data_IF_668559357477
#
_entry.id   IF_668559357477
#
_cell.length_a   1.000
_cell.length_b   1.000
_cell.length_c   1.000
_cell.angle_alpha   90.00
_cell.angle_beta   90.00
_cell.angle_gamma   90.00
#
_symmetry.space_group_name_H-M   'P 1'
#
loop_
_entity.id
_entity.type
_entity.pdbx_description
1 polymer ?
#
# COMPACT_ATOMS: atom_id res chain seq x y z
N UNK A 1 -4.21 -1.48 0.16
CA UNK A 1 -3.08 -1.34 -0.69
C UNK A 1 -3.62 -0.16 -1.85
N UNK A 2 -2.58 0.30 -2.09
CA UNK A 2 -3.06 1.52 -3.28
C UNK A 2 -3.71 0.87 -4.44
N UNK A 3 -4.73 1.18 -5.35
CA UNK A 3 -5.37 1.14 -6.40
C UNK A 3 -4.08 1.31 -7.91
N UNK A 4 -4.81 -0.04 -8.90
CA UNK A 4 -3.66 0.27 -9.90
C UNK A 4 -3.46 1.30 -10.42
N UNK A 5 -4.58 2.20 -10.13
CA UNK A 5 -3.97 4.03 -10.95
C UNK A 5 -3.14 4.52 -10.15
N UNK A 6 -3.54 4.60 -8.85
CA UNK A 6 -2.48 5.19 -8.20
C UNK A 6 -1.20 5.03 -8.11
N UNK A 7 -0.60 3.50 -8.18
CA UNK A 7 0.32 2.67 -8.25
C UNK A 7 0.87 3.14 -9.69
N UNK A 8 0.38 3.40 -10.56
CA UNK A 8 0.96 3.56 -11.99
C UNK A 8 1.31 5.34 -11.91
N UNK A 9 0.08 6.27 -11.63
CA UNK A 9 0.65 7.60 -11.30
C UNK A 9 1.75 7.72 -10.75
N UNK A 10 2.04 7.01 -9.55
CA UNK A 10 3.23 7.16 -8.43
C UNK A 10 4.67 6.68 -9.61
N UNK A 11 4.15 5.64 -10.21
CA UNK A 11 5.62 5.31 -11.35
C UNK A 11 6.09 6.05 -12.60
N UNK A 12 4.57 6.70 -12.95
CA UNK A 12 4.54 7.69 -13.94
C UNK A 12 5.51 9.42 -13.35
N UNK A 13 5.56 9.81 -12.18
CA UNK A 13 6.02 10.94 -11.47
C UNK A 13 7.61 10.37 -11.29
N UNK A 14 8.14 9.38 -10.96
CA UNK A 14 9.15 8.70 -10.75
C UNK A 14 9.97 8.66 -11.84
N UNK A 15 9.46 8.18 -13.34
CA UNK A 15 9.96 8.33 -14.70
C UNK A 15 9.93 9.31 -15.76
N UNK A 16 8.93 10.87 -14.89
CA UNK A 16 9.14 12.06 -15.31
C UNK A 16 10.68 12.80 -14.89
N UNK A 17 10.97 12.27 -13.85
CA UNK A 17 12.14 12.67 -12.88
C UNK A 17 11.57 14.01 -12.23
N UNK A 18 9.75 13.97 -11.79
CA UNK A 18 9.34 14.53 -10.99
C UNK A 18 10.20 14.67 -9.23
N UNK A 19 10.63 13.37 -8.89
CA UNK A 19 10.76 12.69 -7.81
C UNK A 19 12.11 12.13 -8.10
N UNK A 20 13.07 11.77 -7.21
CA UNK A 20 14.70 11.38 -7.70
C UNK A 20 14.07 10.10 -7.05
N UNK A 21 13.02 10.01 -5.78
CA UNK A 21 13.43 8.22 -4.81
C UNK A 21 12.26 7.75 -4.82
N UNK A 22 12.20 7.22 -4.94
CA UNK A 22 10.78 5.95 -4.56
C UNK A 22 10.67 5.10 -3.70
N UNK A 23 9.73 4.92 -2.70
CA UNK A 23 9.97 4.09 -1.07
C UNK A 23 8.83 3.15 -1.68
N UNK A 24 9.06 1.98 -1.87
CA UNK A 24 8.16 0.97 -1.69
C UNK A 24 8.41 -0.56 -1.09
N UNK A 25 7.12 -1.00 -1.22
CA UNK A 25 7.47 -2.46 -0.34
C UNK A 25 7.74 -3.86 -1.52
N UNK A 26 8.13 -5.12 -0.86
CA UNK A 26 8.61 -6.26 -2.04
C UNK A 26 7.52 -6.55 -3.23
N UNK A 27 6.42 -5.62 -3.00
CA UNK A 27 5.15 -5.89 -4.24
C UNK A 27 6.18 -5.40 -5.80
N UNK A 28 7.14 -4.46 -5.57
CA UNK A 28 7.62 -3.54 -6.75
C UNK A 28 8.77 -4.78 -7.47
N UNK A 29 9.02 -5.97 -6.86
CA UNK A 29 9.79 -6.99 -7.29
C UNK A 29 8.81 -7.81 -8.63
N UNK A 30 7.50 -7.30 -8.92
CA UNK A 30 6.96 -7.50 -9.86
C UNK A 30 5.66 -6.51 -10.22
N UNK A 31 5.22 -6.88 -11.53
CA UNK A 31 4.03 -6.12 -11.87
C UNK A 31 4.20 -4.34 -12.41
N UNK A 32 5.69 -3.57 -11.97
CA UNK A 32 5.42 -2.84 -12.37
C UNK A 32 6.99 -2.58 -13.73
N UNK A 33 6.96 -1.71 -14.30
CA UNK A 33 8.06 -1.63 -15.63
C UNK A 33 8.34 0.09 -15.15
N UNK A 34 9.58 -0.67 -14.14
CA UNK A 34 10.84 0.76 -13.47
C UNK A 34 11.65 0.71 -14.15
N UNK A 35 12.23 2.18 -14.12
CA UNK A 35 14.05 2.33 -14.52
C UNK A 35 14.65 2.85 -13.27
N UNK A 36 14.84 1.91 -12.54
CA UNK A 36 15.87 2.49 -10.95
C UNK A 36 17.34 1.74 -11.23
N UNK A 37 18.06 2.76 -11.37
CA UNK A 37 19.59 2.55 -11.18
C UNK A 37 20.13 1.82 -9.94
N UNK A 38 19.82 1.85 -8.44
CA UNK A 38 19.82 2.06 -7.40
C UNK A 38 18.69 1.21 -6.33
N UNK A 39 18.98 -0.03 -5.91
CA UNK A 39 17.91 -0.07 -4.83
C UNK A 39 18.70 -0.40 -3.24
N UNK A 40 17.47 0.07 -2.77
CA UNK A 40 18.16 0.44 -1.40
C UNK A 40 17.64 -0.30 0.10
N UNK A 41 17.76 -1.33 0.14
CA UNK A 41 17.13 -2.19 1.72
C UNK A 41 16.70 -1.82 2.43
N UNK A 42 15.74 -1.24 3.20
CA UNK A 42 15.13 -0.38 4.46
C UNK A 42 15.73 -1.51 5.45
N UNK A 43 14.76 -2.73 5.22
CA UNK A 43 15.00 -3.84 6.41
C UNK A 43 15.30 -5.54 5.57
N UNK A 44 15.80 -6.02 6.00
CA UNK A 44 16.71 -7.47 5.69
C UNK A 44 15.61 -9.00 6.22
N UNK A 45 14.70 -8.30 6.68
CA UNK A 45 13.66 -9.06 7.28
C UNK A 45 12.22 -8.93 7.09
N UNK A 46 11.30 -9.97 6.81
CA UNK A 46 9.96 -10.31 6.47
C UNK A 46 9.08 -11.00 7.52
N UNK A 47 7.94 -10.77 7.91
CA UNK A 47 6.55 -11.70 8.22
C UNK A 47 6.41 -12.15 7.53
N UNK A 48 6.15 -13.84 7.44
CA UNK A 48 6.09 -15.15 6.55
C UNK A 48 4.11 -15.22 6.50
N UNK A 49 3.72 -14.57 7.48
CA UNK A 49 2.75 -14.87 8.37
C UNK A 49 2.45 -16.07 9.70
N UNK A 50 3.88 -16.05 10.15
CA UNK A 50 3.84 -16.90 11.10
C UNK A 50 5.03 -16.39 12.14
N UNK A 51 5.92 -15.50 11.58
CA UNK A 51 7.42 -15.46 11.94
C UNK A 51 8.17 -14.02 11.16
N UNK A 52 8.98 -13.78 12.12
CA UNK A 52 9.79 -13.06 10.98
C UNK A 52 11.58 -13.11 10.86
N UNK A 53 11.76 -13.92 9.63
CA UNK A 53 12.18 -14.55 9.05
C UNK A 53 13.80 -13.38 8.61
N UNK A 54 14.89 -13.67 7.82
CA UNK A 54 15.32 -13.07 7.06
C UNK A 54 14.84 -13.39 5.30
N UNK A 55 15.29 -12.05 4.29
CA UNK A 55 14.88 -12.62 3.49
C UNK A 55 15.62 -14.01 2.64
N UNK A 56 15.17 -14.06 1.53
CA UNK A 56 16.16 -15.39 0.74
C UNK A 56 17.15 -14.97 -0.11
N UNK A 57 17.99 -15.27 -0.87
CA UNK A 57 18.75 -14.46 -2.08
C UNK A 57 17.56 -14.48 -3.53
N UNK A 58 16.77 -15.37 -3.44
CA UNK A 58 15.88 -15.26 -4.73
C UNK A 58 14.99 -14.05 -4.32
N UNK A 59 14.32 -14.00 -2.82
CA UNK A 59 13.65 -12.90 -2.51
C UNK A 59 14.37 -11.40 -3.11
N UNK A 60 15.61 -11.18 -2.47
CA UNK A 60 16.39 -10.30 -2.65
C UNK A 60 16.53 -9.86 -4.00
N UNK A 61 17.13 -11.00 -4.65
CA UNK A 61 17.81 -11.01 -6.37
C UNK A 61 16.49 -10.32 -7.08
N UNK A 62 15.24 -10.73 -6.73
CA UNK A 62 13.79 -10.71 -7.53
C UNK A 62 13.73 -8.50 -7.49
N UNK A 63 13.93 -8.03 -6.20
CA UNK A 63 14.13 -6.87 -5.97
C UNK A 63 14.73 -6.38 -6.62
N UNK A 64 16.26 -6.52 -6.33
CA UNK A 64 17.65 -5.88 -6.55
C UNK A 64 17.59 -5.73 -8.07
N UNK A 65 17.51 -6.77 -8.72
CA UNK A 65 17.30 -7.06 -9.94
C UNK A 65 16.46 -6.04 -11.19
N UNK A 66 15.65 -4.96 -10.03
CA UNK A 66 14.58 -3.95 -10.75
C UNK A 66 15.89 -2.91 -11.04
N UNK A 67 17.14 -2.53 -10.40
CA UNK A 67 17.99 -2.52 -10.68
C UNK A 67 18.86 -2.49 -12.06
N UNK A 68 19.04 -1.29 -12.54
CA UNK A 68 19.32 -2.14 -14.31
C UNK A 68 19.19 -2.13 -15.07
N UNK A 69 19.39 -1.82 -16.53
CA UNK A 69 18.41 -2.35 -17.62
C UNK A 69 19.35 -3.07 -18.70
N UNK A 70 19.23 -3.96 -19.62
CA UNK A 70 19.66 -4.51 -20.71
C UNK A 70 20.86 -4.53 -21.07
N UNK A 71 21.69 -3.16 -20.84
CA UNK A 71 22.76 -2.46 -21.14
C UNK A 71 23.28 -1.79 -20.46
N UNK A 72 22.78 -1.64 -18.94
CA UNK A 72 23.03 -0.43 -18.16
C UNK A 72 23.36 -1.39 -16.64
N UNK A 73 24.61 -1.75 -16.00
CA UNK A 73 24.26 -1.89 -14.46
C UNK A 73 23.42 -1.25 -13.81
N UNK A 74 22.99 -1.72 -12.53
CA UNK A 74 22.71 -1.55 -11.94
C UNK A 74 23.42 -1.74 -10.57
N UNK A 75 23.08 -0.95 -9.31
CA UNK A 75 23.40 -1.50 -8.27
C UNK A 75 22.54 -1.75 -6.97
N UNK A 76 22.57 -2.10 -5.93
CA UNK A 76 22.08 -2.68 -4.63
C UNK A 76 22.69 -2.32 -3.67
N UNK A 77 21.93 -2.15 -2.28
CA UNK A 77 22.63 -2.23 -0.79
C UNK A 77 21.72 -2.01 -0.21
N UNK A 78 22.07 -1.50 0.97
CA UNK A 78 21.14 -1.14 2.14
C UNK A 78 21.00 0.01 2.63
N UNK A 79 19.85 0.36 3.48
CA UNK A 79 20.16 1.76 4.11
C UNK A 79 20.97 1.68 5.67
N UNK A 80 21.32 2.61 5.91
CA UNK A 80 22.22 3.17 7.06
C UNK A 80 21.65 2.52 8.52
N UNK A 81 20.40 1.67 8.62
CA UNK A 81 19.73 1.08 9.30
C UNK A 81 19.40 -0.25 9.69
N UNK A 82 20.40 -0.99 8.37
CA UNK A 82 20.59 -2.11 8.48
C UNK A 82 21.41 -2.37 8.07
N UNK A 83 21.96 -3.97 8.86
CA UNK A 83 22.97 -4.55 8.58
C UNK A 83 23.89 -4.62 7.07
N UNK A 84 25.27 -4.77 6.84
CA UNK A 84 25.82 -5.26 5.55
C UNK A 84 24.95 -6.71 4.98
N UNK A 85 24.63 -6.47 3.73
CA UNK A 85 24.62 -8.01 3.45
C UNK A 85 25.85 -8.72 3.18
N UNK A 86 25.89 -10.04 3.61
CA UNK A 86 26.93 -11.06 3.58
C UNK A 86 27.20 -10.55 2.20
N UNK A 87 28.95 -11.56 1.97
CA UNK A 87 29.43 -11.38 0.92
C UNK A 87 28.60 -12.73 0.39
N UNK A 88 28.56 -13.89 0.62
CA UNK A 88 28.33 -14.74 0.05
C UNK A 88 27.05 -14.66 -0.26
N UNK A 89 25.83 -13.84 0.01
CA UNK A 89 24.48 -13.74 -0.21
C UNK A 89 24.67 -12.69 -1.18
N UNK A 90 25.73 -11.69 -1.53
CA UNK A 90 25.44 -10.58 -2.45
C UNK A 90 26.03 -11.26 -3.76
N UNK A 91 27.23 -12.69 -3.49
CA UNK A 91 27.77 -13.29 -4.74
C UNK A 91 26.51 -14.31 -5.24
N UNK A 92 25.32 -14.48 -4.77
CA UNK A 92 24.92 -15.81 -5.09
C UNK A 92 23.25 -14.66 -5.47
N UNK A 93 23.15 -13.40 -4.97
CA UNK A 93 22.76 -12.44 -5.89
C UNK A 93 23.20 -12.00 -7.31
N UNK A 94 24.00 -11.90 -7.29
CA UNK A 94 25.28 -11.08 -8.42
C UNK A 94 24.97 -12.60 -9.68
N UNK A 95 25.13 -13.63 -8.99
CA UNK A 95 25.88 -14.66 -9.92
C UNK A 95 24.09 -15.44 -10.29
N UNK A 96 23.19 -15.01 -9.72
CA UNK A 96 21.76 -15.53 -9.67
C UNK A 96 21.64 -17.11 -9.74
N UNK A 97 22.70 -17.37 -8.49
CA UNK A 97 22.33 -18.80 -7.71
C UNK A 97 21.55 -18.64 -6.60
N UNK A 98 20.21 -19.55 -7.39
CA UNK A 98 19.62 -19.18 -6.14
C UNK A 98 18.89 -20.86 -5.76
N UNK A 99 18.63 -21.22 -4.39
CA UNK A 99 18.22 -22.24 -4.43
C UNK A 99 16.63 -23.25 -4.87
N UNK A 100 16.93 -24.38 -5.32
CA UNK A 100 15.69 -24.79 -5.66
C UNK A 100 14.55 -25.19 -5.08
N UNK A 101 13.51 -24.62 -5.70
CA UNK A 101 12.01 -25.22 -4.67
C UNK A 101 11.99 -26.48 -4.57
N UNK A 102 12.04 -27.07 -3.21
CA UNK A 102 12.24 -28.56 -2.97
C UNK A 102 10.47 -28.96 -2.94
N UNK A 103 9.85 -27.92 -2.18
CA UNK A 103 8.90 -28.55 -1.62
C UNK A 103 7.15 -27.33 -2.58
N UNK A 104 6.43 -27.79 -2.94
CA UNK A 104 5.00 -26.94 -3.27
C UNK A 104 4.12 -27.01 -2.69
N UNK A 105 3.55 -26.46 -2.49
CA UNK A 105 2.31 -26.66 -1.91
C UNK A 105 0.84 -26.57 -2.43
N UNK A 106 0.30 -27.37 -2.47
CA UNK A 106 -0.68 -27.93 -3.08
C UNK A 106 -2.06 -28.33 -2.57
N UNK A 107 -3.46 -27.93 -3.65
CA UNK A 107 -4.70 -27.93 -2.98
C UNK A 107 -4.92 -28.90 -4.14
N UNK A 108 -6.05 -29.62 -3.88
CA UNK A 108 -7.02 -30.28 -4.94
C UNK A 108 -7.56 -29.50 -5.84
N UNK A 109 -8.00 -29.96 -7.16
CA UNK A 109 -8.67 -29.28 -8.04
C UNK A 109 -10.01 -30.00 -8.44
N UNK A 110 -9.90 -31.35 -7.65
CA UNK A 110 -11.10 -31.81 -8.08
C UNK A 110 -12.14 -31.64 -6.45
N UNK A 111 -13.04 -31.01 -6.41
CA UNK A 111 -14.10 -30.95 -5.04
C UNK A 111 -15.40 -31.69 -5.26
N UNK A 112 -15.68 -32.65 -3.77
CA UNK A 112 -16.60 -33.51 -3.95
C UNK A 112 -17.96 -33.09 -3.37
N UNK A 113 -18.59 -32.32 -4.16
CA UNK A 113 -20.32 -31.92 -3.49
C UNK A 113 -21.77 -32.69 -3.49
N UNK A 114 -21.27 -33.95 -3.20
CA UNK A 114 -22.23 -34.82 -2.90
C UNK A 114 -23.20 -34.38 -1.31
N UNK A 115 -22.12 -33.43 -0.66
CA UNK A 115 -22.59 -33.20 0.66
C UNK A 115 -21.84 -32.70 1.30
N UNK A 116 -21.96 -32.09 2.53
CA UNK A 116 -20.84 -31.01 3.32
C UNK A 116 -19.40 -31.83 3.77
N UNK A 117 -19.92 -33.48 3.96
CA UNK A 117 -18.83 -33.96 4.65
C UNK A 117 -17.66 -34.07 3.47
N UNK A 118 -18.69 -34.49 2.23
CA UNK A 118 -17.46 -35.21 1.12
C UNK A 118 -17.07 -34.19 0.67
N UNK A 119 -17.17 -33.13 0.89
CA UNK A 119 -16.61 -31.44 0.09
C UNK A 119 -15.73 -31.35 1.48
N UNK A 120 -15.70 -31.49 2.24
CA UNK A 120 -14.83 -31.27 3.36
C UNK A 120 -13.41 -32.50 3.55
N UNK A 121 -13.61 -33.26 2.92
CA UNK A 121 -12.75 -34.72 3.04
C UNK A 121 -11.81 -34.27 1.68
N UNK A 122 -12.91 -33.82 0.84
CA UNK A 122 -12.15 -33.47 -0.73
C UNK A 122 -11.08 -32.43 -0.51
N UNK A 123 -11.14 -31.53 0.24
CA UNK A 123 -10.67 -30.48 0.40
C UNK A 123 -9.04 -30.76 1.10
N UNK A 124 -9.54 -32.10 1.96
CA UNK A 124 -7.88 -32.65 2.88
C UNK A 124 -7.48 -33.98 2.10
N UNK A 125 -8.31 -33.41 0.74
CA UNK A 125 -6.98 -34.44 -0.02
C UNK A 125 -5.37 -34.26 -0.10
N UNK A 126 -4.46 -35.79 0.64
CA UNK A 126 -3.44 -35.57 -0.12
C UNK A 126 -2.82 -35.50 -1.21
N UNK A 127 -1.93 -34.70 -1.40
CA UNK A 127 -1.06 -34.33 -2.67
C UNK A 127 -0.76 -35.69 -3.21
N UNK A 128 -1.05 -35.59 -4.07
CA UNK A 128 -0.46 -37.33 -5.20
C UNK A 128 1.01 -37.46 -6.03
N UNK A 129 1.59 -36.76 -5.22
CA UNK A 129 3.27 -36.56 -5.86
C UNK A 129 4.15 -36.13 -4.96
N UNK A 130 4.97 -36.72 -4.72
CA UNK A 130 6.65 -36.62 -3.69
C UNK A 130 6.91 -34.72 -4.35
N UNK A 131 7.33 -34.39 -3.42
CA UNK A 131 7.62 -32.74 -3.30
C UNK A 131 6.66 -31.90 -3.32
N UNK A 132 5.17 -32.02 -3.22
CA UNK A 132 4.14 -31.55 -3.00
C UNK A 132 3.22 -31.41 -1.63
N UNK A 133 3.32 -30.53 -1.26
CA UNK A 133 2.78 -30.68 0.34
C UNK A 133 1.34 -30.23 0.83
N UNK A 134 0.68 -30.25 1.70
CA UNK A 134 -0.65 -30.14 1.43
C UNK A 134 -0.37 -28.61 1.76
N UNK A 135 -1.30 -27.84 0.99
CA UNK A 135 -1.35 -26.29 1.31
C UNK A 135 -1.60 -25.89 3.15
N UNK A 136 -1.41 -25.28 3.48
CA UNK A 136 -2.29 -24.51 4.76
C UNK A 136 -3.72 -24.13 4.95
N UNK A 137 -4.54 -24.51 5.67
CA UNK A 137 -5.45 -23.79 5.36
C UNK A 137 -5.65 -22.52 5.13
N UNK A 138 -6.66 -22.24 3.92
CA UNK A 138 -6.62 -20.88 2.98
C UNK A 138 -8.34 -20.16 4.03
N UNK A 139 -8.26 -19.46 3.67
CA UNK A 139 -9.37 -18.46 4.35
C UNK A 139 -10.63 -19.14 4.02
N UNK A 140 -10.69 -19.49 3.06
CA UNK A 140 -11.90 -20.84 2.45
C UNK A 140 -12.47 -21.92 2.83
N UNK A 141 -11.67 -22.85 2.89
CA UNK A 141 -11.48 -23.72 4.27
C UNK A 141 -11.74 -23.24 5.36
N UNK A 142 -11.22 -22.38 6.12
CA UNK A 142 -11.56 -21.99 7.11
C UNK A 142 -13.43 -21.84 7.61
N UNK A 143 -13.41 -20.59 6.41
CA UNK A 143 -15.09 -20.35 6.90
C UNK A 143 -15.57 -21.52 6.37
N UNK A 144 -15.98 -22.54 5.30
CA UNK A 144 -16.56 -23.71 5.38
C UNK A 144 -16.28 -24.58 6.99
N UNK A 145 -15.20 -24.60 7.26
CA UNK A 145 -14.98 -25.55 8.87
C UNK A 145 -16.32 -24.72 9.42
N UNK A 146 -16.09 -23.52 10.03
CA UNK A 146 -16.88 -22.68 10.67
C UNK A 146 -18.68 -23.10 10.21
N UNK A 147 -19.04 -22.67 8.57
CA UNK A 147 -20.17 -23.15 8.59
C UNK A 147 -20.74 -24.04 8.18
N UNK A 148 -19.92 -25.17 8.53
CA UNK A 148 -20.16 -26.58 8.15
C UNK A 148 -21.22 -26.99 9.82
N UNK A 149 -20.23 -26.34 10.51
CA UNK A 149 -21.09 -26.30 12.16
C UNK A 149 -22.34 -25.70 12.16
N UNK A 150 -23.31 -24.86 11.59
CA UNK A 150 -24.02 -24.02 11.62
C UNK A 150 -25.23 -24.76 10.78
N UNK A 151 -26.45 -24.86 11.86
CA UNK A 151 -27.59 -25.54 11.50
C UNK A 151 -28.49 -25.15 10.56
N UNK A 152 -28.31 -23.87 10.18
CA UNK A 152 -29.45 -22.97 9.20
C UNK A 152 -28.44 -22.84 7.64
N UNK A 153 -27.15 -23.14 8.10
CA UNK A 153 -26.54 -23.87 6.62
C UNK A 153 -26.83 -25.62 6.77
N UNK A 154 -26.77 -26.18 7.55
CA UNK A 154 -26.88 -27.35 6.95
C UNK A 154 -28.13 -27.88 6.41
N UNK A 155 -29.08 -27.07 6.78
CA UNK A 155 -30.44 -27.49 6.55
C UNK A 155 -30.66 -26.91 4.95
N UNK A 156 -29.67 -25.92 4.97
CA UNK A 156 -29.83 -25.11 3.12
C UNK A 156 -28.99 -26.17 2.08
N UNK A 157 -27.89 -26.68 2.50
CA UNK A 157 -26.67 -27.76 1.90
C UNK A 157 -27.34 -29.10 1.56
N UNK A 158 -29.07 -29.48 0.68
CA UNK A 158 -29.40 -30.14 0.67
C UNK A 158 -28.85 -31.24 -0.04
N UNK A 159 -28.25 -30.61 -1.34
CA UNK A 159 -27.86 -31.05 -2.70
C UNK A 159 -26.51 -30.46 -3.19
N UNK A 160 -25.96 -31.35 -4.48
CA UNK A 160 -24.66 -31.07 -4.51
C UNK A 160 -24.68 -29.45 -5.54
N UNK A 161 -25.64 -29.09 -5.97
CA UNK A 161 -25.52 -27.46 -6.17
C UNK A 161 -25.63 -27.12 -5.10
N UNK A 162 -26.45 -27.07 -4.02
CA UNK A 162 -26.24 -25.72 -2.68
C UNK A 162 -24.99 -26.13 -2.13
N UNK A 163 -24.33 -27.30 -2.58
CA UNK A 163 -23.12 -27.40 -1.78
C UNK A 163 -21.89 -26.05 -2.37
N UNK A 164 -21.93 -26.92 -3.90
CA UNK A 164 -21.09 -26.00 -4.51
C UNK A 164 -21.79 -24.58 -4.20
N UNK A 165 -22.64 -24.03 -4.16
CA UNK A 165 -22.78 -22.93 -4.06
C UNK A 165 -22.55 -21.93 -2.69
N UNK A 166 -22.40 -23.09 -1.59
CA UNK A 166 -21.59 -22.56 -0.23
C UNK A 166 -20.36 -22.35 -0.50
N UNK A 167 -19.32 -23.42 -1.53
CA UNK A 167 -17.87 -22.93 -1.75
C UNK A 167 -17.62 -22.00 -2.76
N UNK A 168 -18.59 -21.62 -3.65
CA UNK A 168 -18.23 -20.63 -4.29
C UNK A 168 -18.28 -19.26 -3.16
N UNK A 169 -19.47 -19.17 -2.56
CA UNK A 169 -19.69 -18.31 -1.31
C UNK A 169 -18.28 -18.48 -0.51
N UNK A 170 -17.66 -19.12 -0.09
CA UNK A 170 -16.55 -19.42 0.76
C UNK A 170 -15.27 -18.37 0.07
N UNK A 171 -15.29 -18.80 -0.76
CA UNK A 171 -13.76 -18.07 -2.27
C UNK A 171 -14.51 -16.46 -1.69
N UNK A 172 -15.29 -16.07 -0.84
CA UNK A 172 -15.13 -14.35 -0.50
C UNK A 172 -13.92 -13.99 -0.30
N UNK A 173 -13.31 -13.52 -0.44
CA UNK A 173 -11.94 -12.57 0.32
C UNK A 173 -12.07 -11.81 1.09
N UNK A 174 -11.55 -12.23 2.12
CA UNK A 174 -11.57 -11.38 2.97
C UNK A 174 -10.39 -10.03 3.30
N UNK A 175 -11.22 -9.13 2.71
CA UNK A 175 -10.06 -7.74 2.31
C UNK A 175 -10.14 -7.05 3.84
N UNK A 176 -11.46 -7.09 4.50
CA UNK A 176 -11.15 -6.54 5.82
C UNK A 176 -10.36 -6.85 7.27
N UNK A 177 -9.74 -8.43 6.87
CA UNK A 177 -8.63 -9.14 7.85
C UNK A 177 -9.44 -9.30 9.01
N UNK A 178 -10.69 -9.39 8.84
CA UNK A 178 -11.06 -9.67 10.62
C UNK A 178 -11.42 -10.88 11.29
N UNK A 179 -11.88 -10.78 12.12
CA UNK A 179 -11.86 -12.19 13.01
C UNK A 179 -12.71 -13.21 12.27
N UNK A 180 -12.39 -14.41 11.86
CA UNK A 180 -12.84 -15.96 11.07
C UNK A 180 -14.06 -15.27 11.76
N UNK A 181 -14.49 -15.95 12.46
CA UNK A 181 -16.02 -15.80 12.86
C UNK A 181 -16.65 -14.65 11.85
N UNK A 182 -16.34 -13.43 12.05
CA UNK A 182 -17.16 -12.73 11.43
C UNK A 182 -16.83 -12.47 9.95
N UNK A 183 -16.32 -13.14 9.00
CA UNK A 183 -15.83 -13.04 8.22
C UNK A 183 -17.02 -14.73 7.54
N UNK A 184 -16.94 -15.39 8.57
CA UNK A 184 -17.91 -16.44 8.04
C UNK A 184 -19.11 -16.12 7.96
N UNK A 185 -19.80 -15.19 8.99
CA UNK A 185 -21.12 -14.39 9.40
C UNK A 185 -21.40 -13.99 8.20
N UNK A 186 -20.66 -13.07 7.76
CA UNK A 186 -20.78 -12.41 6.56
C UNK A 186 -21.06 -12.87 4.97
N UNK A 187 -20.40 -14.29 5.24
CA UNK A 187 -20.52 -15.80 3.91
C UNK A 187 -21.61 -16.02 3.81
N UNK A 188 -21.79 -16.42 5.43
CA UNK A 188 -23.57 -17.30 5.63
C UNK A 188 -24.81 -16.47 5.64
N UNK A 189 -24.94 -14.77 5.60
CA UNK A 189 -25.46 -14.09 4.79
C UNK A 189 -25.75 -13.76 3.28
N UNK A 190 -24.57 -13.98 2.57
CA UNK A 190 -24.93 -14.05 1.32
C UNK A 190 -25.33 -15.39 0.60
N UNK A 191 -24.44 -16.70 1.39
CA UNK A 191 -25.12 -18.00 1.25
C UNK A 191 -26.52 -18.12 1.12
N UNK A 192 -27.23 -17.93 2.27
CA UNK A 192 -28.79 -17.64 2.98
C UNK A 192 -29.45 -17.11 1.76
N UNK A 193 -28.97 -15.76 1.07
CA UNK A 193 -30.06 -15.19 0.67
C UNK A 193 -30.16 -15.68 -1.24
N UNK A 194 -28.61 -16.27 -1.75
CA UNK A 194 -28.23 -16.92 -3.00
C UNK A 194 -29.39 -18.29 -2.62
N UNK A 195 -29.43 -19.19 -1.50
CA UNK A 195 -29.96 -20.40 -1.60
C UNK A 195 -31.28 -19.88 -1.31
N UNK A 196 -32.26 -18.85 -0.91
CA UNK A 196 -33.07 -18.67 -0.80
C UNK A 196 -34.16 -18.25 -1.61
N UNK A 197 -33.08 -16.94 -2.06
CA UNK A 197 -33.87 -15.89 -3.00
C UNK A 197 -32.79 -16.10 -4.52
N UNK A 198 -32.34 -16.66 -5.12
CA UNK A 198 -31.02 -16.61 -5.93
C UNK A 198 -30.25 -16.03 -6.66
N UNK A 199 -30.34 -14.81 -5.25
CA UNK A 199 -29.31 -13.39 -5.49
C UNK A 199 -29.25 -13.06 -4.21
N UNK A 200 -28.19 -12.04 -3.98
CA UNK A 200 -28.19 -10.89 -3.02
C UNK A 200 -28.86 -10.43 -2.34
N UNK A 201 -29.34 -10.15 -1.44
CA UNK A 201 -30.31 -9.12 -1.06
C UNK A 201 -30.04 -7.15 -1.28
N UNK A 202 -29.90 -6.65 -2.71
CA UNK A 202 -29.65 -5.98 -2.92
C UNK A 202 -30.37 -4.70 -1.96
N UNK A 203 -31.11 -4.56 -1.19
CA UNK A 203 -31.12 -3.46 0.12
C UNK A 203 -29.97 -3.67 1.05
N UNK A 204 -29.42 -4.79 1.25
CA UNK A 204 -28.40 -5.14 2.34
C UNK A 204 -27.13 -4.69 1.53
N UNK A 205 -27.24 -4.92 0.14
CA UNK A 205 -26.03 -4.14 -0.42
C UNK A 205 -25.60 -2.89 -0.13
N UNK A 206 -27.13 -2.19 -1.05
CA UNK A 206 -27.29 -0.46 -1.16
C UNK A 206 -27.09 -0.14 0.44
N UNK A 207 -27.17 -0.58 1.40
CA UNK A 207 -26.94 -0.22 2.79
C UNK A 207 -25.60 -0.09 3.14
N UNK A 208 -24.68 -1.61 2.98
CA UNK A 208 -23.08 -1.52 2.84
C UNK A 208 -22.43 -0.57 2.46
N UNK A 209 -22.74 -0.42 0.99
CA UNK A 209 -22.12 0.21 -0.11
C UNK A 209 -22.47 1.93 0.41
N UNK A 210 -23.51 2.43 1.00
CA UNK A 210 -23.84 3.69 1.26
C UNK A 210 -23.05 4.20 2.62
N UNK A 211 -22.64 3.36 3.65
CA UNK A 211 -21.29 3.11 4.53
C UNK A 211 -20.10 3.48 4.47
N UNK A 212 -20.03 2.70 3.03
CA UNK A 212 -18.34 2.90 2.33
C UNK A 212 -18.68 4.13 1.81
N UNK A 213 -19.73 4.56 1.37
CA UNK A 213 -19.73 5.66 0.07
C UNK A 213 -19.69 7.18 1.38
N UNK A 214 -18.23 7.59 1.31
CA UNK A 214 -17.70 9.01 1.83
C UNK A 214 -16.12 9.18 1.86
N UNK A 215 -15.85 10.52 1.45
CA UNK A 215 -14.58 10.25 1.39
C UNK A 215 -13.94 10.98 2.76
N UNK A 216 -14.46 11.47 4.03
CA UNK A 216 -14.12 11.77 5.02
C UNK A 216 -13.45 11.00 6.04
N UNK A 217 -12.61 11.12 6.51
CA UNK A 217 -11.91 10.48 7.54
C UNK A 217 -10.59 10.99 7.37
N UNK A 218 -9.45 9.85 8.19
CA UNK A 218 -7.93 9.70 8.16
C UNK A 218 -7.75 8.62 7.31
N UNK A 219 -6.57 8.21 7.35
CA UNK A 219 -5.67 7.15 6.37
C UNK A 219 -6.59 6.05 6.75
N UNK A 220 -6.43 5.31 8.08
CA UNK A 220 -7.08 4.19 8.50
C UNK A 220 -8.75 3.82 8.05
N UNK A 221 -9.13 5.24 8.22
CA UNK A 221 -10.78 5.10 8.29
C UNK A 221 -10.75 5.10 6.47
N UNK A 222 -10.15 5.55 5.89
CA UNK A 222 -10.36 5.22 4.16
C UNK A 222 -9.86 3.67 3.97
N UNK A 223 -8.78 3.64 4.48
CA UNK A 223 -8.02 2.18 4.03
C UNK A 223 -9.43 1.14 4.81
N UNK A 224 -10.62 1.60 5.63
CA UNK A 224 -11.24 0.40 6.29
C UNK A 224 -12.14 0.52 5.37
N UNK A 225 -12.97 1.64 4.58
CA UNK A 225 -13.76 1.59 3.51
C UNK A 225 -13.76 0.59 2.32
N UNK A 226 -12.15 1.32 1.94
CA UNK A 226 -11.73 0.52 0.94
C UNK A 226 -11.82 -1.10 0.98
N UNK A 227 -11.36 -1.55 1.71
CA UNK A 227 -11.68 -2.48 2.47
C UNK A 227 -13.18 -3.02 2.37
N UNK A 228 -13.70 -2.51 2.92
CA UNK A 228 -15.44 -2.66 2.94
C UNK A 228 -15.80 -2.95 1.51
N UNK A 229 -15.76 -2.08 0.42
CA UNK A 229 -16.00 -1.97 -0.72
C UNK A 229 -15.80 -2.81 -1.57
N UNK A 230 -14.43 -2.97 -1.45
CA UNK A 230 -13.97 -4.58 -2.23
C UNK A 230 -14.79 -5.56 -2.18
N UNK A 231 -15.07 -5.73 -1.29
CA UNK A 231 -16.11 -6.95 -0.91
C UNK A 231 -16.79 -6.96 -1.58
N UNK A 232 -17.43 -5.98 -1.76
CA UNK A 232 -18.94 -5.58 -2.72
C UNK A 232 -18.81 -5.67 -3.90
N UNK A 233 -17.62 -4.92 -4.49
CA UNK A 233 -17.29 -5.09 -5.88
C UNK A 233 -16.89 -6.67 -6.60
N UNK A 234 -16.21 -7.20 -5.49
CA UNK A 234 -16.04 -8.66 -5.69
C UNK A 234 -17.50 -9.67 -5.77
N UNK A 235 -18.26 -9.19 -4.59
CA UNK A 235 -19.82 -9.70 -5.25
C UNK A 235 -20.35 -9.33 -6.35
N UNK A 236 -20.12 -7.73 -6.73
CA UNK A 236 -20.78 -7.54 -8.16
C UNK A 236 -20.07 -8.15 -9.36
N UNK A 237 -19.11 -8.51 -9.27
CA UNK A 237 -18.25 -9.39 -10.41
C UNK A 237 -18.91 -10.92 -9.84
N UNK A 238 -19.51 -11.15 -9.11
CA UNK A 238 -19.96 -12.72 -9.74
C UNK A 238 -21.34 -13.00 -10.50
N UNK A 239 -20.73 -13.44 -11.46
CA UNK A 239 -21.83 -14.32 -12.16
C UNK A 239 -23.38 -14.40 -11.48
N UNK A 240 -24.28 -14.26 -11.89
CA UNK A 240 -25.70 -14.73 -11.58
C UNK A 240 -26.16 -14.16 -9.99
N UNK A 241 -25.22 -13.65 -8.72
CA UNK A 241 -25.32 -13.30 -7.61
C UNK A 241 -25.92 -12.21 -7.20
N UNK A 242 -26.60 -11.01 -8.51
CA UNK A 242 -27.12 -10.18 -8.27
C UNK A 242 -28.10 -9.95 -9.49
N UNK A 243 -29.35 -9.10 -8.98
CA UNK A 243 -30.66 -8.73 -10.20
C UNK A 243 -29.91 -7.98 -11.12
N UNK A 244 -29.49 -7.17 -10.47
CA UNK A 244 -28.34 -6.06 -11.31
C UNK A 244 -27.09 -5.52 -11.41
N UNK A 245 -26.77 -6.50 -12.11
CA UNK A 245 -25.25 -6.89 -12.24
C UNK A 245 -24.51 -6.10 -12.53
N UNK A 246 -25.11 -5.13 -13.54
CA UNK A 246 -24.51 -3.64 -14.30
C UNK A 246 -24.08 -2.80 -13.30
N UNK A 247 -25.37 -2.24 -12.92
CA UNK A 247 -25.58 -1.18 -11.97
C UNK A 247 -24.50 -1.46 -10.90
N UNK A 248 -24.36 -2.37 -10.23
CA UNK A 248 -23.47 -2.78 -8.70
C UNK A 248 -22.19 -2.64 -9.33
N UNK A 249 -21.99 -3.48 -10.89
CA UNK A 249 -20.10 -3.22 -10.78
C UNK A 249 -19.89 -1.49 -11.03
N UNK A 250 -20.83 -0.93 -11.56
CA UNK A 250 -20.35 0.47 -12.08
C UNK A 250 -20.13 0.94 -10.93
N UNK A 251 -21.28 1.39 -9.78
CA UNK A 251 -21.52 2.01 -8.72
C UNK A 251 -20.27 1.65 -7.81
N UNK A 252 -19.63 0.42 -7.38
CA UNK A 252 -18.70 -0.31 -6.80
C UNK A 252 -17.94 0.25 -7.01
N UNK A 253 -17.49 0.07 -8.19
CA UNK A 253 -15.96 0.74 -9.00
C UNK A 253 -16.16 2.13 -8.80
N UNK A 254 -16.92 3.36 -8.77
CA UNK A 254 -17.17 4.73 -8.84
C UNK A 254 -16.38 4.80 -7.43
N UNK A 255 -17.51 4.24 -6.54
CA UNK A 255 -16.94 4.43 -5.25
C UNK A 255 -15.53 4.18 -4.73
N UNK A 256 -14.97 2.61 -5.13
CA UNK A 256 -13.86 2.18 -5.18
C UNK A 256 -12.44 3.05 -5.69
N UNK A 257 -12.85 3.86 -6.49
CA UNK A 257 -12.62 5.02 -7.16
C UNK A 257 -11.74 6.13 -6.46
N UNK A 258 -12.85 6.96 -5.99
CA UNK A 258 -13.18 7.84 -5.86
C UNK A 258 -12.51 7.67 -4.14
N UNK A 259 -13.06 6.70 -3.00
CA UNK A 259 -11.92 6.21 -2.15
C UNK A 259 -10.55 6.29 -1.80
N UNK A 260 -10.32 5.60 -3.11
CA UNK A 260 -8.45 5.29 -3.54
C UNK A 260 -8.27 6.79 -3.35
N UNK A 261 -8.98 7.89 -4.27
CA UNK A 261 -8.05 9.30 -4.78
C UNK A 261 -7.95 9.97 -3.36
N UNK A 262 -9.47 9.88 -2.93
CA UNK A 262 -9.24 10.58 -1.10
C UNK A 262 -7.75 9.64 -0.16
N UNK A 263 -7.74 8.78 -0.40
CA UNK A 263 -6.53 7.97 0.65
C UNK A 263 -5.23 8.49 -0.17
N UNK A 264 -4.95 8.46 -1.46
CA UNK A 264 -4.07 9.11 -1.96
C UNK A 264 -3.44 10.41 -1.67
N UNK A 265 -4.67 11.66 -1.89
CA UNK A 265 -4.31 13.22 -1.18
C UNK A 265 -3.83 12.96 0.13
N UNK A 266 -4.71 12.00 0.68
CA UNK A 266 -4.35 12.55 2.55
C UNK A 266 -2.74 11.89 3.11
N UNK A 267 -2.87 10.76 2.29
CA UNK A 267 -0.72 10.19 2.38
C UNK A 267 0.11 11.40 1.74
N UNK A 268 -0.19 11.53 0.65
CA UNK A 268 0.00 12.83 0.43
C UNK A 268 0.73 14.02 1.06
N UNK A 269 -0.35 14.56 1.43
CA UNK A 269 -0.88 16.21 2.38
C UNK A 269 0.08 15.15 3.39
N UNK A 270 0.04 14.04 4.80
CA UNK A 270 0.57 13.54 5.85
C UNK A 270 2.33 13.64 5.78
N UNK A 271 2.65 13.39 4.36
CA UNK A 271 3.75 13.25 3.99
C UNK A 271 5.11 14.70 3.77
N UNK A 272 4.01 15.76 3.43
CA UNK A 272 4.42 16.53 2.77
C UNK A 272 4.45 17.66 4.01
N UNK A 273 3.58 17.39 5.25
CA UNK A 273 3.59 17.96 6.65
C UNK A 273 4.29 17.72 7.46
N UNK A 274 4.92 16.12 7.26
CA UNK A 274 6.11 15.66 7.95
C UNK A 274 7.18 15.77 7.69
N UNK A 275 7.60 16.50 6.37
CA UNK A 275 8.67 17.16 5.91
C UNK A 275 9.08 18.27 6.66
N UNK A 276 7.59 18.91 6.44
CA UNK A 276 8.03 20.38 7.02
C UNK A 276 7.87 20.19 8.85
N UNK A 277 7.66 18.93 9.28
CA UNK A 277 7.77 19.18 10.80
C UNK A 277 9.51 18.96 10.84
N UNK A 278 9.54 18.06 10.38
CA UNK A 278 11.18 17.65 10.98
C UNK A 278 12.59 18.43 10.28
N UNK A 279 11.95 19.45 9.15
CA UNK A 279 12.36 20.69 9.15
C UNK A 279 12.71 21.47 10.00
N UNK A 280 11.58 21.74 10.47
CA UNK A 280 11.11 22.78 11.23
C UNK A 280 11.68 22.40 13.10
N UNK A 281 11.65 21.07 13.51
CA UNK A 281 12.62 20.59 14.38
C UNK A 281 14.28 20.55 14.10
N UNK A 282 14.67 20.20 13.11
CA UNK A 282 16.10 20.62 12.75
C UNK A 282 16.66 22.46 12.70
N UNK A 283 15.90 23.36 12.21
CA UNK A 283 15.80 24.58 12.74
C UNK A 283 15.25 24.91 14.04
N UNK A 284 15.25 24.38 14.59
CA UNK A 284 14.79 24.56 16.10
C UNK A 284 16.31 24.13 16.86
N UNK A 285 16.81 22.84 16.38
CA UNK A 285 17.96 22.09 17.36
C UNK A 285 19.05 22.72 16.46
N UNK A 286 19.14 23.20 15.77
CA UNK A 286 20.36 23.51 15.18
C UNK A 286 20.45 25.29 15.58
N UNK A 287 22.01 25.63 15.82
CA UNK A 287 22.37 26.89 16.04
C UNK A 287 22.80 27.81 15.19
N UNK A 288 22.68 27.71 14.30
CA UNK A 288 23.48 28.41 12.76
C UNK A 288 22.11 27.37 11.64
N UNK A 289 20.87 27.84 11.27
CA UNK A 289 20.13 27.50 9.85
C UNK A 289 21.39 28.29 8.76
N UNK A 290 21.27 27.24 7.73
CA UNK A 290 21.67 27.74 5.89
C UNK A 290 20.46 29.00 5.77
N UNK A 291 20.80 29.63 5.31
CA UNK A 291 19.84 30.52 4.52
C UNK A 291 20.91 31.19 3.35
N UNK A 292 20.13 31.07 2.53
CA UNK A 292 20.67 31.77 1.31
C UNK A 292 20.48 32.85 0.73
N UNK A 293 20.31 34.12 0.08
CA UNK A 293 20.15 35.13 -0.65
C UNK A 293 20.71 34.82 -2.19
N UNK A 294 19.64 34.58 -2.86
CA UNK A 294 20.00 34.89 -4.19
C UNK A 294 20.20 36.08 -4.93
N UNK A 295 21.49 36.52 -5.99
CA UNK A 295 21.45 37.90 -6.57
C UNK A 295 20.00 38.37 -7.16
N UNK A 296 18.86 37.78 -7.45
CA UNK A 296 17.62 38.23 -7.75
C UNK A 296 16.89 38.75 -6.13
N UNK A 297 17.94 38.53 -4.58
CA UNK A 297 16.68 39.27 -3.79
C UNK A 297 15.94 38.06 -3.21
N UNK A 298 15.80 36.73 -3.79
CA UNK A 298 14.78 35.93 -2.96
C UNK A 298 15.77 35.54 -2.26
N UNK A 299 14.94 35.12 -0.59
CA UNK A 299 15.76 34.17 0.43
C UNK A 299 14.94 33.52 0.67
N UNK A 300 16.06 32.42 1.07
CA UNK A 300 15.88 30.88 0.78
C UNK A 300 16.38 30.91 2.40
N UNK A 301 15.88 29.47 3.00
CA UNK A 301 16.02 29.47 4.14
C UNK A 301 16.16 27.66 4.38
N UNK A 302 17.02 26.99 4.17
CA UNK A 302 17.08 25.32 4.10
C UNK A 302 15.94 25.20 2.52
N UNK A 303 16.17 25.96 1.42
CA UNK A 303 15.86 25.98 0.00
C UNK A 303 14.48 26.05 0.44
N UNK A 304 13.76 26.88 1.53
CA UNK A 304 12.34 27.47 1.22
C UNK A 304 12.26 28.82 1.43
N UNK A 305 11.07 29.44 0.40
CA UNK A 305 10.93 30.72 0.58
C UNK A 305 10.66 31.00 1.32
N UNK A 306 11.21 32.45 1.83
CA UNK A 306 10.50 33.39 3.05
C UNK A 306 10.24 34.62 2.52
N UNK A 307 10.52 34.84 1.61
CA UNK A 307 10.35 36.65 0.66
C UNK A 307 11.85 37.39 -0.06
N UNK A 308 11.62 38.43 -0.26
CA UNK A 308 12.71 39.33 -0.68
C UNK A 308 13.38 40.20 -0.41
N UNK A 309 14.27 40.40 -0.33
CA UNK A 309 15.06 41.16 -0.14
C UNK A 309 15.92 42.57 -1.06
N UNK A 310 15.16 43.65 -1.21
CA UNK A 310 15.24 44.64 -2.42
C UNK A 310 16.21 45.86 -1.61
N UNK A 311 17.38 46.26 -2.00
CA UNK A 311 18.34 47.08 -1.13
C UNK A 311 18.46 46.37 0.32
N UNK A 312 18.07 47.42 1.03
CA UNK A 312 18.10 47.09 2.35
C UNK A 312 16.63 46.73 2.91
N UNK A 313 15.94 46.23 2.14
CA UNK A 313 14.08 46.69 2.54
C UNK A 313 13.80 45.04 2.70
N UNK A 314 13.94 43.98 3.63
CA UNK A 314 13.12 42.59 3.49
C UNK A 314 11.93 42.67 3.61
N UNK A 315 10.72 41.86 2.66
CA UNK A 315 9.41 41.97 2.48
C UNK A 315 9.41 40.16 2.74
N UNK A 316 8.29 40.10 3.99
CA UNK A 316 8.36 38.93 4.63
C UNK A 316 7.56 37.84 3.52
N UNK A 317 7.62 36.65 3.33
CA UNK A 317 5.90 36.14 2.17
C UNK A 317 4.90 35.89 3.81
N UNK A 318 4.02 36.27 3.08
CA UNK A 318 2.70 36.12 4.06
C UNK A 318 1.98 34.46 4.07
N UNK A 319 2.02 33.79 3.19
CA UNK A 319 1.21 32.80 2.94
C UNK A 319 2.06 31.65 3.87
N UNK A 320 3.38 32.06 4.98
CA UNK A 320 3.44 31.41 6.38
C UNK A 320 3.01 31.91 7.39
N UNK A 321 1.62 31.24 7.63
CA UNK A 321 0.97 31.94 8.73
C UNK A 321 0.83 30.62 10.32
N UNK A 322 1.51 31.42 11.29
CA UNK A 322 1.56 29.81 12.51
C UNK A 322 2.95 30.62 13.43
N UNK A 323 2.84 29.82 14.58
CA UNK A 323 4.12 29.82 15.73
C UNK A 323 5.14 29.22 14.89
N UNK A 324 5.20 28.57 13.65
CA UNK A 324 6.42 28.27 12.80
C UNK A 324 7.01 29.21 12.22
N UNK A 325 6.36 30.73 11.90
CA UNK A 325 6.36 31.68 11.23
C UNK A 325 7.58 32.55 11.61
N UNK A 326 7.45 32.19 12.88
CA UNK A 326 8.09 32.80 14.18
C UNK A 326 10.14 32.67 14.14
N UNK A 327 9.77 31.30 13.71
CA UNK A 327 11.69 30.36 13.78
C UNK A 327 11.72 30.94 12.20
N UNK A 328 11.27 30.64 11.37
CA UNK A 328 11.56 30.87 10.39
C UNK A 328 12.40 32.14 9.80
N UNK A 329 11.86 33.53 10.43
CA UNK A 329 11.96 34.82 10.50
C UNK A 329 13.23 35.19 11.45
N UNK A 330 13.20 34.17 12.29
CA UNK A 330 14.21 34.73 13.23
C UNK A 330 15.58 34.19 12.52
N UNK A 331 15.89 32.81 11.83
CA UNK A 331 16.69 32.36 10.99
C UNK A 331 16.91 33.58 10.03
N UNK A 332 16.07 34.32 9.21
CA UNK A 332 16.45 34.88 8.01
C UNK A 332 16.91 36.42 8.38
N UNK A 333 16.29 36.30 9.58
CA UNK A 333 16.63 37.92 9.89
C UNK A 333 18.57 37.67 10.38
N UNK A 334 19.02 36.71 10.89
CA UNK A 334 20.22 36.38 10.97
C UNK A 334 21.18 36.54 9.83
N UNK A 335 20.57 36.19 8.96
CA UNK A 335 21.38 35.79 7.23
C UNK A 335 21.43 37.55 7.25
N UNK A 336 20.17 38.14 7.39
CA UNK A 336 20.17 39.22 6.72
C UNK A 336 20.75 40.38 7.36
N UNK A 337 21.30 39.90 8.60
CA UNK A 337 21.96 41.12 9.01
C UNK A 337 23.71 40.65 8.29
N UNK A 338 24.16 39.65 7.93
CA UNK A 338 25.35 39.62 7.65
C UNK A 338 25.10 39.85 5.74
N UNK A 339 24.00 39.76 5.21
CA UNK A 339 24.21 40.22 3.92
C UNK A 339 23.76 41.83 4.39
N UNK A 340 23.26 42.62 5.19
CA UNK A 340 23.38 44.00 5.14
C UNK A 340 24.59 44.84 5.28
N UNK A 341 25.48 44.07 6.42
CA UNK A 341 26.95 44.42 6.93
C UNK A 341 27.39 44.27 5.35
N UNK A 342 27.27 43.20 4.55
CA UNK A 342 28.07 43.14 3.46
C UNK A 342 27.73 44.28 1.96
N UNK A 343 26.50 44.50 2.01
CA UNK A 343 26.25 45.61 1.35
C UNK A 343 26.46 47.13 2.04
N UNK A 344 26.66 47.23 3.31
CA UNK A 344 26.95 48.55 4.21
C UNK A 344 28.37 48.81 3.43
N UNK A 345 29.43 47.53 3.82
CA UNK A 345 30.39 47.56 3.40
C UNK A 345 31.27 48.38 1.67
N UNK A 346 30.70 47.51 1.19
CA UNK A 346 30.14 47.16 -0.62
C UNK A 346 29.75 49.13 -0.78
N UNK A 347 28.65 49.42 -0.60
CA UNK A 347 28.60 50.68 -0.19
C UNK A 347 29.27 52.21 0.16
N UNK A 348 30.12 51.72 1.40
CA UNK A 348 30.50 52.71 1.96
C UNK A 348 32.29 53.00 1.26
N UNK A 349 32.73 51.51 0.63
CA UNK A 349 33.91 51.47 -0.24
C UNK A 349 33.94 52.25 -1.66
N UNK A 350 32.18 52.44 -1.96
CA UNK A 350 32.20 53.56 -3.29
C UNK A 350 31.71 54.85 -3.39
N UNK A 351 32.08 55.06 -1.90
CA UNK A 351 31.87 56.47 -1.55
C UNK A 351 33.60 57.18 -1.45
#
# INVERSE_FOLDING_TARGET
ALSPRTRNAQVALFQSGDVDYLVATDAIGMGLNLDLDHVAFAQNRKFDGYQYRNLTAAELGQIAGRAGRHLRDGTFGVTGQVDPLDEELVKKIEAHEFDPVKVLQWRTAHFDFANLDALKRSIETNAPVEGLTRALPAVDAQALEHLSRDEDIRALTTDARRVALLWEACALPDYRKIAPAQHADLIASIYMDLARHGHVDENYMAEQVRRADTTEGDIDTLSHRIAQIRTWTFVSNRPGWLADRAHWQEKTREIEDRLSDALHERLTKRFVDRRTSVLMRRLRENTMPEAEISPTGTVLVEGHHVGELQGFRFTADQSAGGEDAKAVRAAAQKALAAEFEARAERFGASA
#
